data_IF_276786826083
#
_entry.id   IF_276786826083
#
_cell.length_a   1.000
_cell.length_b   1.000
_cell.length_c   1.000
_cell.angle_alpha   90.00
_cell.angle_beta   90.00
_cell.angle_gamma   90.00
#
_symmetry.space_group_name_H-M   'P 1'
#
loop_
_entity.id
_entity.type
_entity.pdbx_description
1 polymer ?
#
# COMPACT_ATOMS: atom_id res chain seq x y z
N UNK A 1 8.13 -1.54 -17.12
CA UNK A 1 9.00 -0.88 -17.85
C UNK A 1 8.70 0.55 -17.14
N UNK A 2 7.66 1.09 -16.70
CA UNK A 2 7.44 2.53 -15.94
C UNK A 2 7.82 2.45 -14.33
N UNK A 3 7.44 0.79 -14.06
CA UNK A 3 7.48 0.60 -12.19
C UNK A 3 8.20 -0.32 -12.06
N UNK A 4 8.92 -1.03 -13.13
CA UNK A 4 9.86 -1.57 -12.28
C UNK A 4 9.74 -2.77 -12.23
N UNK A 5 8.77 -3.24 -12.24
CA UNK A 5 8.09 -4.76 -11.94
C UNK A 5 8.12 -6.05 -12.80
N UNK A 6 8.00 -6.84 -12.91
CA UNK A 6 8.35 -7.82 -13.61
C UNK A 6 6.98 -8.40 -14.49
N UNK A 7 6.11 -7.85 -13.34
CA UNK A 7 4.52 -8.40 -14.00
C UNK A 7 3.70 -7.29 -14.03
N UNK A 8 2.84 -7.24 -14.52
CA UNK A 8 1.78 -6.51 -14.65
C UNK A 8 0.43 -6.60 -14.92
N UNK A 9 -0.84 -5.84 -14.57
CA UNK A 9 -1.77 -6.12 -15.31
C UNK A 9 -2.72 -4.79 -15.23
N UNK A 10 -3.45 -4.63 -16.09
CA UNK A 10 -4.39 -3.49 -16.31
C UNK A 10 -5.81 -3.49 -16.32
N UNK A 11 -6.19 -4.87 -15.90
CA UNK A 11 -7.57 -4.81 -15.97
C UNK A 11 -8.56 -4.89 -14.79
N UNK A 12 -7.85 -4.69 -13.91
CA UNK A 12 -8.70 -4.12 -12.97
C UNK A 12 -9.40 -2.84 -13.14
N UNK A 13 -11.04 -2.86 -12.69
CA UNK A 13 -11.49 -1.72 -13.25
C UNK A 13 -11.38 -0.29 -12.33
N UNK A 14 -11.26 -0.31 -10.91
CA UNK A 14 -10.69 0.81 -9.71
C UNK A 14 -9.46 0.40 -9.55
N UNK A 15 -8.87 2.04 -8.80
CA UNK A 15 -7.99 1.10 -7.45
C UNK A 15 -8.52 0.51 -6.35
N UNK A 16 -9.55 0.62 -6.27
CA UNK A 16 -10.18 -0.33 -4.91
C UNK A 16 -10.00 -1.93 -5.37
N UNK A 17 -10.53 -2.03 -6.73
CA UNK A 17 -10.81 -3.70 -7.52
C UNK A 17 -9.24 -4.14 -7.58
N UNK A 18 -8.18 -3.17 -8.10
CA UNK A 18 -6.77 -3.01 -7.75
C UNK A 18 -6.42 -3.82 -6.65
N UNK A 19 -6.39 -3.19 -5.83
CA UNK A 19 -6.67 -3.14 -4.09
C UNK A 19 -6.83 -4.69 -3.91
N UNK A 20 -7.74 -5.10 -4.25
CA UNK A 20 -8.56 -6.54 -3.82
C UNK A 20 -7.82 -7.31 -4.37
N UNK A 21 -7.62 -7.03 -5.70
CA UNK A 21 -7.02 -8.28 -6.58
C UNK A 21 -5.37 -8.29 -6.78
N UNK A 22 -4.84 -7.48 -6.09
CA UNK A 22 -3.54 -7.54 -5.28
C UNK A 22 -3.42 -7.85 -4.01
N UNK A 23 -4.26 -8.45 -2.94
CA UNK A 23 -4.56 -9.09 -1.51
C UNK A 23 -5.00 -10.25 -0.98
N UNK A 24 -5.99 -10.29 -1.75
CA UNK A 24 -6.98 -11.56 -1.74
C UNK A 24 -6.19 -12.94 -1.88
N UNK A 25 -5.61 -12.77 -3.20
CA UNK A 25 -5.19 -14.09 -3.63
C UNK A 25 -3.84 -14.39 -2.98
N UNK A 26 -2.95 -13.41 -2.00
CA UNK A 26 -1.78 -13.51 -1.51
C UNK A 26 -1.74 -13.67 0.32
N UNK A 27 -3.25 -12.67 0.89
CA UNK A 27 -3.58 -13.11 1.99
C UNK A 27 -4.63 -14.01 2.22
N UNK A 28 -4.39 -15.25 3.24
CA UNK A 28 -5.25 -15.70 3.85
C UNK A 28 -6.38 -15.61 4.68
N UNK A 29 -7.41 -15.96 4.68
CA UNK A 29 -8.53 -15.41 5.77
C UNK A 29 -7.89 -15.37 7.15
N UNK A 30 -8.66 -14.48 7.82
CA UNK A 30 -8.16 -14.21 9.21
C UNK A 30 -7.16 -13.38 9.27
N UNK A 31 -5.99 -12.82 8.42
CA UNK A 31 -4.86 -12.23 8.34
C UNK A 31 -4.84 -11.26 8.77
N UNK A 32 -3.60 -10.86 9.50
CA UNK A 32 -3.01 -9.35 10.12
C UNK A 32 -2.53 -8.24 9.51
N UNK A 33 -3.17 -6.98 9.43
CA UNK A 33 -2.60 -6.18 7.87
C UNK A 33 -2.79 -4.93 8.56
N UNK A 34 -0.95 -4.39 8.46
CA UNK A 34 -1.15 -3.11 8.83
C UNK A 34 -1.24 -2.14 8.19
N UNK A 35 -2.60 -1.28 8.12
CA UNK A 35 -2.39 -0.19 7.02
C UNK A 35 -2.65 1.53 7.87
N UNK A 36 -2.58 2.53 7.33
CA UNK A 36 -2.67 4.00 7.75
C UNK A 36 -4.04 4.37 7.98
N UNK A 37 -4.10 4.57 9.01
CA UNK A 37 -5.40 4.73 9.39
C UNK A 37 -6.01 6.12 8.96
N UNK A 38 -7.46 6.14 8.18
CA UNK A 38 -7.69 7.17 7.59
C UNK A 38 -7.99 9.21 8.25
N UNK A 39 -7.76 8.27 9.29
CA UNK A 39 -7.73 9.81 10.34
C UNK A 39 -6.32 10.59 10.13
N UNK A 40 -5.44 10.33 9.81
CA UNK A 40 -3.98 10.01 9.07
C UNK A 40 -3.78 10.08 7.95
N UNK A 41 -4.87 10.36 6.86
CA UNK A 41 -4.79 10.23 5.75
C UNK A 41 -4.63 9.07 5.10
N UNK A 42 -4.93 8.00 5.64
CA UNK A 42 -5.24 6.28 5.24
C UNK A 42 -6.56 6.35 3.87
N UNK A 43 -6.33 5.74 2.93
CA UNK A 43 -7.93 5.23 2.48
C UNK A 43 -8.50 4.45 3.22
N UNK A 44 -9.77 5.00 3.04
CA UNK A 44 -10.62 4.34 3.83
C UNK A 44 -11.41 2.33 3.77
N UNK A 45 -11.07 2.02 1.74
CA UNK A 45 -11.13 0.73 1.91
C UNK A 45 -10.71 -0.05 2.83
N UNK A 46 -9.16 0.35 3.40
CA UNK A 46 -8.34 -0.60 4.16
C UNK A 46 -9.12 -0.38 5.86
N UNK A 47 -9.94 0.12 6.09
CA UNK A 47 -10.81 0.02 7.45
C UNK A 47 -11.30 -1.20 7.41
N UNK A 48 -11.61 -1.91 8.96
CA UNK A 48 -12.16 -2.79 9.52
C UNK A 48 -13.79 -3.51 8.19
N UNK A 49 -14.78 -2.38 8.13
CA UNK A 49 -15.67 -2.26 8.03
C UNK A 49 -15.60 -2.80 6.06
N UNK A 50 -14.69 -2.72 5.31
CA UNK A 50 -14.18 -2.75 3.94
C UNK A 50 -13.72 -3.62 3.32
N UNK A 51 -12.80 -3.70 2.27
CA UNK A 51 -11.78 -4.68 2.25
C UNK A 51 -11.70 -6.07 3.30
N UNK A 52 -11.08 -5.84 4.27
CA UNK A 52 -11.07 -6.53 5.38
C UNK A 52 -11.98 -7.43 6.08
N UNK A 53 -13.68 -6.93 6.33
CA UNK A 53 -14.32 -7.35 6.37
C UNK A 53 -14.84 -9.27 5.54
N UNK A 54 -14.41 -8.74 3.96
CA UNK A 54 -14.61 -9.36 2.84
C UNK A 54 -13.86 -10.92 3.82
N UNK A 55 -12.51 -11.03 4.21
CA UNK A 55 -11.98 -12.05 4.10
C UNK A 55 -11.68 -11.91 5.94
N UNK A 56 -12.19 -11.28 6.87
CA UNK A 56 -11.91 -11.27 8.40
C UNK A 56 -10.54 -10.77 8.53
N UNK A 57 -10.18 -10.11 7.57
CA UNK A 57 -8.52 -9.46 7.88
C UNK A 57 -8.79 -9.02 9.76
N UNK A 58 -7.67 -8.75 10.66
CA UNK A 58 -7.28 -7.92 11.65
C UNK A 58 -6.22 -6.77 11.07
N UNK A 59 -7.44 -5.87 10.95
CA UNK A 59 -6.59 -4.47 10.86
C UNK A 59 -5.83 -3.87 11.87
N UNK A 60 -4.46 -3.81 12.14
CA UNK A 60 -4.08 -2.64 13.35
C UNK A 60 -3.44 -1.67 12.38
N UNK A 61 -3.59 -0.18 13.12
CA UNK A 61 -3.44 0.98 12.56
C UNK A 61 -1.63 0.90 12.80
N UNK A 62 -1.27 1.18 11.08
CA UNK A 62 -0.11 1.88 11.06
C UNK A 62 0.08 3.33 11.03
N UNK A 63 0.96 3.75 12.46
CA UNK A 63 1.24 5.22 12.76
C UNK A 63 1.51 6.30 11.68
N UNK A 64 1.29 7.41 11.55
CA UNK A 64 1.32 8.43 10.73
C UNK A 64 1.23 9.46 11.57
N UNK A 65 2.00 10.57 11.16
CA UNK A 65 1.95 11.78 12.15
C UNK A 65 1.01 13.22 11.56
N UNK A 66 -0.39 12.61 11.35
CA UNK A 66 -1.91 13.44 10.81
C UNK A 66 -1.60 13.30 9.35
N UNK A 67 -3.62 13.93 9.08
CA UNK A 67 -3.25 14.30 7.41
C UNK A 67 -2.23 15.32 6.32
N UNK A 68 -1.66 14.67 5.72
CA UNK A 68 -0.73 15.12 4.69
C UNK A 68 0.97 15.26 5.81
N UNK A 69 1.00 14.44 6.25
CA UNK A 69 2.19 14.10 6.85
C UNK A 69 2.08 12.59 6.29
N UNK A 70 3.48 11.97 5.95
CA UNK A 70 4.14 10.72 5.88
C UNK A 70 4.41 10.21 7.12
N UNK A 71 4.65 9.03 7.28
CA UNK A 71 4.92 7.96 8.05
C UNK A 71 6.36 7.92 7.97
N UNK A 72 6.43 7.76 9.34
CA UNK A 72 8.33 8.07 10.03
C UNK A 72 8.87 6.53 10.84
N UNK A 73 9.95 6.49 10.20
CA UNK A 73 10.28 4.55 11.08
C UNK A 73 10.05 4.52 12.47
N UNK A 74 10.36 5.57 13.10
CA UNK A 74 10.37 5.84 14.94
C UNK A 74 9.27 5.46 15.25
N UNK A 75 7.74 5.56 14.39
CA UNK A 75 6.43 5.15 14.66
C UNK A 75 6.47 3.98 14.13
N UNK A 76 6.74 3.75 12.92
CA UNK A 76 6.47 3.05 12.14
C UNK A 76 6.70 1.16 12.58
N UNK A 77 8.16 1.09 13.05
CA UNK A 77 9.44 -0.16 12.94
C UNK A 77 8.46 -0.70 14.48
N UNK A 78 8.30 0.25 15.67
CA UNK A 78 7.80 -0.65 16.43
C UNK A 78 6.98 -1.43 16.68
N UNK A 79 5.86 -0.79 16.11
CA UNK A 79 4.24 -1.34 15.42
C UNK A 79 4.51 -2.57 14.32
N UNK A 80 5.01 -2.73 13.87
CA UNK A 80 5.42 -3.68 12.70
C UNK A 80 6.31 -4.85 13.16
N UNK A 81 7.37 -4.48 14.46
CA UNK A 81 7.98 -5.61 15.07
C UNK A 81 6.88 -6.54 16.28
N UNK A 82 6.12 -5.39 16.82
CA UNK A 82 5.15 -6.08 17.83
C UNK A 82 4.19 -7.04 17.08
N UNK A 83 3.57 -6.09 16.17
CA UNK A 83 2.32 -6.91 15.28
C UNK A 83 2.76 -8.29 14.35
N UNK A 84 4.00 -8.54 13.85
CA UNK A 84 4.38 -9.13 13.05
C UNK A 84 3.48 -9.35 12.24
N UNK A 85 2.84 -8.47 11.55
CA UNK A 85 1.77 -8.23 10.41
C UNK A 85 2.17 -9.61 8.88
N UNK A 86 1.16 -10.48 8.84
CA UNK A 86 1.11 -10.89 7.55
C UNK A 86 1.31 -10.20 5.97
N UNK A 87 0.61 -8.79 6.54
CA UNK A 87 0.81 -7.86 5.51
C UNK A 87 1.01 -6.33 6.12
N UNK A 88 1.97 -5.55 5.18
CA UNK A 88 2.01 -4.00 6.00
C UNK A 88 1.27 -3.02 4.11
N UNK A 89 0.27 -2.32 4.15
CA UNK A 89 0.10 -1.02 3.33
C UNK A 89 0.46 -0.34 3.24
N UNK A 90 1.09 0.28 2.25
CA UNK A 90 1.74 1.83 2.23
C UNK A 90 0.63 2.35 1.28
N UNK A 91 -0.19 3.33 1.67
CA UNK A 91 -0.80 4.09 0.47
C UNK A 91 -1.81 5.29 1.70
N UNK A 92 -1.79 6.37 1.27
CA UNK A 92 -2.24 7.33 2.08
C UNK A 92 -3.23 8.08 0.69
N UNK A 93 -4.61 8.68 1.25
CA UNK A 93 -5.12 9.76 0.04
C UNK A 93 -4.66 10.86 0.16
N UNK A 94 -4.36 11.01 1.35
CA UNK A 94 -3.60 13.01 1.44
C UNK A 94 -2.06 12.66 2.83
N UNK A 95 -0.88 12.92 1.72
CA UNK A 95 0.23 12.99 2.01
C UNK A 95 1.30 13.61 1.01
N UNK A 96 2.38 14.10 1.74
CA UNK A 96 3.00 14.97 0.98
C UNK A 96 4.20 14.46 0.65
N UNK A 97 5.56 13.77 1.47
CA UNK A 97 6.91 12.79 1.20
C UNK A 97 6.58 11.63 0.95
N UNK A 98 7.52 10.67 0.44
CA UNK A 98 7.59 9.23 -0.07
C UNK A 98 7.91 8.83 1.21
N UNK A 99 7.66 7.53 1.38
CA UNK A 99 7.48 6.29 2.60
C UNK A 99 9.01 6.10 2.57
N UNK A 100 9.25 5.47 3.45
CA UNK A 100 10.71 4.61 4.01
C UNK A 100 10.37 3.21 3.35
N UNK A 101 10.86 2.78 2.23
CA UNK A 101 9.76 1.14 1.53
C UNK A 101 10.89 0.33 2.26
N UNK A 102 12.27 1.09 1.89
CA UNK A 102 13.07 -0.13 2.47
C UNK A 102 13.11 -0.36 3.58
N UNK A 103 13.15 -0.04 4.46
CA UNK A 103 13.53 -0.06 5.64
C UNK A 103 12.27 -0.64 6.46
N UNK A 104 11.06 -0.40 5.89
CA UNK A 104 9.51 -0.95 6.15
C UNK A 104 10.00 -2.65 5.30
N UNK A 105 10.43 -2.44 4.39
CA UNK A 105 10.22 -4.17 3.55
C UNK A 105 11.03 -4.98 4.47
N UNK A 106 12.50 -4.57 4.59
CA UNK A 106 13.07 -4.99 5.17
C UNK A 106 12.47 -6.02 6.55
N UNK A 107 11.78 -4.81 7.43
CA UNK A 107 11.24 -5.67 8.50
C UNK A 107 10.07 -6.28 8.33
N UNK A 108 9.53 -6.01 7.35
CA UNK A 108 7.75 -6.72 7.07
C UNK A 108 8.21 -8.13 6.59
N UNK A 109 9.41 -8.04 5.77
CA UNK A 109 10.02 -9.32 5.05
C UNK A 109 10.62 -10.86 6.38
N UNK A 110 11.09 -9.98 6.97
CA UNK A 110 11.95 -10.68 8.26
C UNK A 110 11.09 -11.28 9.45
N UNK A 111 9.84 -11.29 9.46
CA UNK A 111 8.83 -12.26 9.22
C UNK A 111 7.59 -12.83 8.43
N UNK A 112 8.21 -12.96 7.57
CA UNK A 112 7.50 -13.60 6.18
C UNK A 112 6.57 -12.76 5.79
N UNK A 113 6.10 -11.39 6.14
CA UNK A 113 4.66 -10.53 5.47
C UNK A 113 5.32 -9.80 4.25
N UNK A 114 4.28 -9.87 3.84
CA UNK A 114 4.12 -8.84 2.40
C UNK A 114 4.14 -7.23 2.19
N UNK A 115 4.72 -6.79 1.35
CA UNK A 115 4.64 -4.88 1.52
C UNK A 115 3.74 -4.80 0.75
N UNK A 116 2.33 -4.28 0.70
CA UNK A 116 1.92 -3.56 -0.71
C UNK A 116 1.98 -2.15 -0.50
N UNK A 117 1.51 -1.22 -1.70
CA UNK A 117 2.26 0.03 -2.30
C UNK A 117 0.89 0.26 -2.61
N UNK A 118 -0.04 1.05 -2.57
CA UNK A 118 -0.86 1.80 -2.83
C UNK A 118 -0.52 3.04 -3.63
N UNK A 119 -0.07 3.03 -4.84
CA UNK A 119 0.60 4.18 -5.46
C UNK A 119 -0.69 5.09 -6.28
N UNK A 120 -1.89 4.69 -5.85
CA UNK A 120 -3.03 5.76 -6.23
C UNK A 120 -2.69 7.29 -6.62
N UNK A 121 -2.67 8.01 -5.17
CA UNK A 121 -2.49 9.74 -5.79
C UNK A 121 -1.08 9.90 -5.97
N UNK A 122 -0.03 9.05 -6.12
CA UNK A 122 1.30 9.32 -6.80
C UNK A 122 1.53 8.46 -7.83
N UNK A 123 1.26 7.95 -8.45
CA UNK A 123 1.57 6.51 -9.47
C UNK A 123 2.00 7.36 -10.62
N UNK A 124 1.53 8.30 -11.34
CA UNK A 124 2.00 9.49 -12.28
C UNK A 124 3.69 10.26 -11.98
N UNK A 125 3.51 10.30 -10.73
CA UNK A 125 5.06 10.75 -10.20
C UNK A 125 5.99 9.87 -10.05
N UNK A 126 5.52 8.54 -9.77
CA UNK A 126 6.50 7.49 -9.94
C UNK A 126 7.10 7.08 -11.35
N UNK A 127 5.70 6.83 -12.10
CA UNK A 127 5.66 6.82 -13.41
C UNK A 127 6.67 7.88 -14.25
N UNK A 128 6.84 8.86 -13.96
CA UNK A 128 7.63 9.86 -15.06
C UNK A 128 8.96 10.17 -13.99
N UNK A 129 9.62 9.22 -12.53
CA UNK A 129 10.65 9.02 -12.30
C UNK A 129 10.88 10.15 -11.33
N UNK A 130 9.97 10.98 -10.83
CA UNK A 130 10.10 12.61 -9.81
C UNK A 130 9.43 12.16 -8.32
N UNK A 131 9.07 11.02 -8.07
CA UNK A 131 9.19 10.29 -7.17
C UNK A 131 10.26 8.73 -6.79
N UNK A 132 9.50 8.37 -5.09
CA UNK A 132 10.30 6.95 -5.37
C UNK A 132 10.10 5.66 -6.06
N UNK A 133 10.56 4.89 -6.20
CA UNK A 133 10.83 3.59 -6.91
C UNK A 133 10.07 2.48 -5.58
N UNK A 134 9.04 2.53 -5.44
CA UNK A 134 8.41 0.87 -4.90
C UNK A 134 9.10 -0.28 -4.89
N UNK A 135 9.10 -0.73 -6.14
CA UNK A 135 8.82 -2.03 -6.36
C UNK A 135 10.34 -2.61 -5.62
N UNK A 136 11.32 -1.32 -6.57
CA UNK A 136 12.88 -1.25 -6.54
C UNK A 136 13.31 -0.86 -4.59
N UNK A 137 12.53 -0.39 -4.31
CA UNK A 137 12.90 -0.50 -2.52
C UNK A 137 12.50 -1.32 -1.73
N UNK A 138 11.29 -2.37 -2.16
CA UNK A 138 11.49 -3.71 -2.01
C UNK A 138 9.50 -3.96 -1.53
N UNK A 139 8.44 -3.05 -2.25
CA UNK A 139 7.58 -3.31 -2.27
C UNK A 139 7.18 -4.36 -3.19
N UNK A 140 6.57 -5.70 -2.50
CA UNK A 140 6.05 -6.77 -3.09
C UNK A 140 5.05 -6.88 -4.24
N UNK A 141 3.89 -5.48 -4.07
CA UNK A 141 3.12 -5.28 -4.69
C UNK A 141 3.01 -3.80 -5.05
N UNK A 142 2.51 -3.25 -6.11
CA UNK A 142 2.41 -1.84 -6.33
C UNK A 142 1.39 -2.00 -7.13
N UNK A 143 0.53 -1.50 -6.63
CA UNK A 143 -1.21 -1.01 -7.44
C UNK A 143 -1.32 0.23 -7.31
N UNK A 144 -2.58 0.71 -8.12
CA UNK A 144 -3.29 1.87 -7.94
C UNK A 144 -4.21 2.41 -8.72
N UNK A 145 -5.09 3.64 -8.72
CA UNK A 145 -5.92 3.91 -9.98
C UNK A 145 -4.97 4.78 -11.11
N UNK A 146 -5.80 4.19 -12.10
CA UNK A 146 -4.77 4.87 -13.37
C UNK A 146 -5.49 6.64 -14.01
N UNK A 147 -6.42 7.22 -12.79
CA UNK A 147 -7.10 8.23 -13.28
C UNK A 147 -7.03 9.54 -12.46
N UNK A 148 -5.26 9.86 -11.33
CA UNK A 148 -5.79 10.28 -10.58
C UNK A 148 -4.01 11.46 -11.06
N UNK A 149 -2.83 11.13 -10.35
CA UNK A 149 -1.80 11.59 -10.89
C UNK A 149 -1.27 11.30 -12.04
N UNK A 150 -1.82 9.79 -12.60
CA UNK A 150 -1.67 8.66 -13.68
C UNK A 150 -2.66 9.46 -14.46
N UNK A 151 -2.30 10.19 -15.84
CA UNK A 151 -3.50 10.60 -16.70
C UNK A 151 -3.70 9.89 -17.32
N UNK A 152 -4.45 8.69 -16.88
CA UNK A 152 -5.08 7.92 -17.73
C UNK A 152 -6.63 7.37 -17.33
N UNK A 153 -7.59 6.39 -18.11
CA UNK A 153 -8.82 6.16 -18.05
C UNK A 153 -9.10 6.23 -16.44
N UNK A 154 -9.94 6.07 -16.44
CA UNK A 154 -10.80 5.67 -15.23
C UNK A 154 -10.58 3.88 -14.91
N UNK A 155 -9.93 3.17 -13.96
CA UNK A 155 -9.18 2.17 -14.28
C UNK A 155 -8.44 1.88 -12.98
N UNK A 156 -7.75 0.54 -12.84
CA UNK A 156 -6.72 0.42 -11.77
C UNK A 156 -5.83 -0.68 -12.83
N UNK A 157 -4.33 -0.53 -11.79
CA UNK A 157 -3.63 -1.63 -12.52
C UNK A 157 -2.74 -1.80 -10.81
N UNK A 158 -2.13 -3.45 -11.36
CA UNK A 158 -1.42 -4.01 -10.38
C UNK A 158 0.25 -4.86 -11.18
N UNK A 159 1.03 -4.15 -10.67
CA UNK A 159 2.60 -4.17 -10.79
C UNK A 159 3.34 -5.42 -9.84
#
# INVERSE_FOLDING_TARGET
>A
RLFHGRFATVRPLSGHIAALSAMAPLLPDGSKLLAIPPEQGGYDGYAPGFIPALFHWKVRPLPADGPGSSLTLDRALPVIREERPDAVLLGQSFFLFPYPVREIAEEVHRTGGLLFYDASHVLGLIAGGVFQDPIREGADVLFGSTHKSFFGPQGGLLV
#
